data_IF_493256376286
#
_entry.id   IF_493256376286
#
_cell.length_a   1.000
_cell.length_b   1.000
_cell.length_c   1.000
_cell.angle_alpha   90.00
_cell.angle_beta   90.00
_cell.angle_gamma   90.00
#
_symmetry.space_group_name_H-M   'P 1'
#
loop_
_entity.id
_entity.type
_entity.pdbx_description
1 polymer ?
#
# COMPACT_ATOMS: atom_id res chain seq x y z
N UNK A 1 -4.94 -9.57 2.34
CA UNK A 1 -3.47 -9.47 3.18
C UNK A 1 -2.78 -9.33 2.70
N UNK A 2 -1.40 -8.29 2.92
CA UNK A 2 -0.51 -8.45 2.17
C UNK A 2 0.46 -9.87 1.78
N UNK A 3 0.21 -10.45 2.66
CA UNK A 3 1.24 -11.21 2.65
C UNK A 3 0.27 -12.64 2.01
N UNK A 4 -0.81 -12.53 1.66
CA UNK A 4 -1.54 -14.03 1.42
C UNK A 4 -0.16 -14.42 0.12
N UNK A 5 -0.76 -15.85 -0.62
CA UNK A 5 -0.10 -16.84 -1.21
C UNK A 5 -0.05 -15.70 -2.85
N UNK A 6 -1.59 -15.12 -3.13
CA UNK A 6 -1.46 -14.25 -4.53
C UNK A 6 -0.42 -13.22 -4.48
N UNK A 7 -1.05 -12.42 -3.18
CA UNK A 7 0.14 -11.18 -3.16
C UNK A 7 1.34 -11.44 -3.35
N UNK A 8 1.93 -12.88 -3.21
CA UNK A 8 3.54 -12.45 -3.16
C UNK A 8 3.56 -13.17 -4.51
N UNK A 9 2.98 -13.95 -5.12
CA UNK A 9 3.10 -14.37 -6.47
C UNK A 9 3.17 -13.65 -7.83
N UNK A 10 1.89 -13.05 -7.52
CA UNK A 10 1.61 -11.81 -8.64
C UNK A 10 2.52 -10.24 -8.82
N UNK A 11 2.42 -10.17 -10.03
CA UNK A 11 3.71 -9.57 -10.92
C UNK A 11 3.15 -8.09 -9.96
N UNK A 12 2.14 -7.75 -9.67
CA UNK A 12 1.81 -6.06 -9.06
C UNK A 12 0.95 -6.30 -7.80
N UNK A 13 1.06 -6.15 -6.93
CA UNK A 13 -0.10 -6.07 -5.73
C UNK A 13 -0.42 -4.84 -5.02
N UNK A 14 -2.01 -4.39 -4.91
CA UNK A 14 -2.38 -2.91 -4.71
C UNK A 14 -3.09 -3.82 -3.29
N UNK A 15 -2.10 -3.23 -1.78
CA UNK A 15 -2.98 -3.21 -0.86
C UNK A 15 -3.72 -2.58 -0.59
N UNK A 16 -4.45 -2.47 -0.86
CA UNK A 16 -5.79 -1.30 -0.33
C UNK A 16 -7.38 -2.27 -0.51
N UNK A 17 -8.60 -1.28 0.04
CA UNK A 17 -9.94 -1.90 -0.61
C UNK A 17 -10.40 -1.74 -1.71
N UNK A 18 -10.81 -2.20 -2.63
CA UNK A 18 -11.27 -2.38 -3.93
C UNK A 18 -12.18 -1.36 -4.17
N UNK A 19 -13.02 -0.52 -3.33
CA UNK A 19 -14.21 0.37 -3.62
C UNK A 19 -13.38 1.48 -3.52
N UNK A 20 -12.13 1.67 -2.78
CA UNK A 20 -11.39 2.57 -2.80
C UNK A 20 -10.21 2.71 -4.10
N UNK A 21 -9.99 1.54 -4.41
CA UNK A 21 -8.44 1.00 -5.58
C UNK A 21 -9.18 1.71 -6.77
N UNK A 22 -10.93 1.11 -7.26
CA UNK A 22 -10.90 0.79 -8.31
C UNK A 22 -11.11 2.48 -9.00
N UNK A 23 -11.75 3.23 -7.83
CA UNK A 23 -12.09 5.20 -8.13
C UNK A 23 -10.56 5.39 -8.76
N UNK A 24 -9.56 5.37 -7.80
CA UNK A 24 -8.41 5.79 -7.69
C UNK A 24 -7.80 5.30 -9.15
N UNK A 25 -7.45 4.10 -9.41
CA UNK A 25 -7.04 3.39 -10.41
C UNK A 25 -7.98 4.15 -12.14
N UNK A 26 -9.27 4.65 -12.24
CA UNK A 26 -9.70 5.41 -13.12
C UNK A 26 -9.17 6.64 -12.88
N UNK A 27 -8.96 7.34 -11.94
CA UNK A 27 -8.48 9.09 -11.73
C UNK A 27 -7.23 9.33 -12.32
N UNK A 28 -6.13 7.77 -11.91
CA UNK A 28 -4.76 7.97 -12.28
C UNK A 28 -4.51 7.58 -13.83
N UNK A 29 -5.71 6.54 -14.16
CA UNK A 29 -5.28 6.14 -15.73
C UNK A 29 -5.30 7.36 -17.01
N UNK A 30 -6.70 7.90 -16.24
CA UNK A 30 -7.30 9.22 -16.88
C UNK A 30 -6.09 10.30 -17.02
N UNK A 31 -5.15 10.13 -16.11
CA UNK A 31 -4.17 11.20 -15.48
C UNK A 31 -2.63 10.57 -16.24
N UNK A 32 -2.15 9.46 -16.58
CA UNK A 32 -1.45 9.05 -17.15
C UNK A 32 -1.93 8.74 -18.58
N UNK A 33 -2.78 9.18 -19.07
CA UNK A 33 -3.62 8.94 -20.65
C UNK A 33 -2.77 9.95 -21.51
N UNK A 34 -2.06 10.89 -21.33
CA UNK A 34 -1.51 11.72 -21.99
C UNK A 34 -0.06 11.82 -21.90
N UNK A 35 0.69 11.02 -20.94
CA UNK A 35 2.36 10.79 -20.82
C UNK A 35 2.86 9.91 -21.56
N UNK A 36 3.87 10.83 -21.89
CA UNK A 36 4.56 9.62 -22.86
C UNK A 36 5.13 8.42 -22.50
N UNK A 37 5.39 7.97 -23.41
CA UNK A 37 5.46 6.28 -23.54
C UNK A 37 7.40 5.90 -22.94
N UNK A 38 8.18 6.80 -22.79
CA UNK A 38 9.48 6.37 -21.83
C UNK A 38 9.13 6.82 -20.59
N UNK A 39 7.83 7.64 -20.27
CA UNK A 39 7.97 7.94 -18.75
C UNK A 39 6.75 6.69 -18.39
N UNK A 40 5.96 6.51 -18.79
CA UNK A 40 5.05 5.02 -18.55
C UNK A 40 6.17 4.09 -18.04
N UNK A 41 6.70 3.69 -19.15
CA UNK A 41 7.86 2.68 -19.01
C UNK A 41 8.80 2.58 -18.01
N UNK A 42 9.53 3.77 -17.39
CA UNK A 42 9.94 4.02 -16.48
C UNK A 42 9.21 3.77 -15.09
N UNK A 43 8.17 4.38 -14.98
CA UNK A 43 7.19 3.81 -13.77
C UNK A 43 7.26 2.60 -13.51
N UNK A 44 6.99 1.59 -14.77
CA UNK A 44 6.78 0.50 -14.71
C UNK A 44 8.87 -0.71 -14.45
N UNK A 45 9.32 0.04 -15.19
CA UNK A 45 10.82 -0.63 -14.51
C UNK A 45 11.66 -0.06 -13.62
N UNK A 46 11.20 0.77 -12.89
CA UNK A 46 11.53 1.02 -11.37
C UNK A 46 10.29 0.56 -10.11
N UNK A 47 8.87 -0.24 -10.71
CA UNK A 47 8.13 -1.07 -9.78
C UNK A 47 9.21 -2.49 -9.34
N UNK A 48 8.86 -2.59 -7.97
CA UNK A 48 9.15 -3.85 -7.69
C UNK A 48 7.83 -4.41 -6.29
N UNK A 49 7.22 -5.33 -6.63
CA UNK A 49 6.19 -5.69 -6.23
C UNK A 49 6.73 -6.20 -4.39
N UNK A 50 8.04 -6.82 -4.76
CA UNK A 50 8.08 -7.46 -2.88
C UNK A 50 8.71 -6.74 -2.18
N UNK A 51 9.32 -5.63 -2.76
CA UNK A 51 10.04 -3.93 -1.91
C UNK A 51 8.21 -3.58 -1.31
N UNK A 52 7.18 -3.98 -2.33
CA UNK A 52 5.71 -2.94 -2.10
C UNK A 52 4.81 -3.46 -0.59
N UNK A 53 5.30 -4.82 -1.14
CA UNK A 53 4.73 -5.77 -0.03
C UNK A 53 4.99 -5.42 1.40
N UNK A 54 6.58 -5.59 1.54
CA UNK A 54 7.20 -5.30 2.83
C UNK A 54 6.93 -4.13 2.85
N UNK A 55 6.74 -2.86 2.90
CA UNK A 55 6.76 -1.73 2.67
C UNK A 55 4.76 -1.67 3.76
N UNK A 56 4.30 -2.14 2.86
CA UNK A 56 3.18 -2.47 3.39
C UNK A 56 2.76 -2.72 4.48
N UNK A 57 3.46 -3.94 4.92
CA UNK A 57 3.91 -4.79 6.67
C UNK A 57 4.18 -3.91 7.32
N UNK A 58 5.54 -2.67 6.51
CA UNK A 58 5.91 -1.90 7.85
C UNK A 58 5.22 -0.79 8.39
N UNK A 59 4.39 -0.35 7.14
CA UNK A 59 2.78 0.54 7.93
C UNK A 59 2.10 0.01 8.67
N UNK A 60 1.87 -1.28 8.39
CA UNK A 60 0.82 -1.55 9.43
C UNK A 60 1.77 -1.85 10.82
N UNK A 61 2.64 -1.75 11.01
CA UNK A 61 3.77 -2.69 12.09
C UNK A 61 3.73 -1.17 13.16
N UNK A 62 4.00 -0.20 12.42
CA UNK A 62 3.84 1.32 12.19
C UNK A 62 3.03 1.96 13.23
N UNK A 63 1.92 1.26 12.22
CA UNK A 63 0.23 1.68 12.95
C UNK A 63 0.22 1.11 14.24
N UNK A 64 -0.27 0.20 13.98
CA UNK A 64 -0.39 -0.57 15.82
C UNK A 64 1.10 -0.51 16.85
N UNK A 65 1.67 -0.28 17.13
CA UNK A 65 3.09 0.20 17.53
C UNK A 65 2.47 1.92 17.78
N UNK A 66 2.15 2.39 17.10
CA UNK A 66 1.47 3.35 17.80
C UNK A 66 -0.38 3.47 18.60
N UNK A 67 -0.97 2.58 17.73
CA UNK A 67 -2.42 2.33 18.58
C UNK A 67 -1.81 1.83 20.10
N UNK A 68 -0.85 1.04 20.05
CA UNK A 68 -0.52 0.33 21.48
C UNK A 68 0.19 0.93 22.44
N UNK A 69 0.87 1.89 21.56
CA UNK A 69 1.12 3.53 22.90
C UNK A 69 0.01 4.27 23.31
N UNK A 70 -0.80 4.65 22.89
CA UNK A 70 -1.95 4.59 23.06
C UNK A 70 -2.83 4.34 24.20
N UNK A 71 -3.38 2.97 23.83
CA UNK A 71 -4.10 2.28 24.64
C UNK A 71 -3.19 2.14 25.80
N UNK A 72 -2.05 1.72 25.84
CA UNK A 72 -1.33 1.86 27.07
C UNK A 72 -1.24 3.54 28.40
N UNK A 73 -1.00 4.28 27.48
CA UNK A 73 -1.91 5.64 28.41
C UNK A 73 -2.89 5.87 28.86
N UNK A 74 -4.25 5.27 28.42
CA UNK A 74 -5.59 5.08 28.36
C UNK A 74 -5.57 4.09 29.87
N UNK A 75 -5.09 3.17 29.46
CA UNK A 75 -5.51 1.88 31.08
C UNK A 75 -4.48 2.12 31.98
N UNK A 76 -2.94 3.15 31.82
CA UNK A 76 -2.34 3.63 32.58
C UNK A 76 -2.77 4.72 33.98
N UNK A 77 -3.86 5.88 32.90
CA UNK A 77 -4.26 6.63 33.59
C UNK A 77 -5.65 6.56 33.78
N UNK A 78 -6.04 5.52 34.06
CA UNK A 78 -7.29 5.24 34.55
C UNK A 78 -7.25 4.27 36.11
N UNK A 79 -6.19 4.63 36.33
CA UNK A 79 -5.73 3.83 37.82
C UNK A 79 -5.18 5.30 38.71
#
# INVERSE_FOLDING_TARGET
FPFSRTSIWADITIVDNIVRTLSLMIEIAKKLKDVDKKELQSIIDNFNNRKNILLSLETIIRHVKKQKKVAFKIVKNQI
#
